data_IF_834003002577
#
_entry.id   IF_834003002577
#
_cell.length_a   1.000
_cell.length_b   1.000
_cell.length_c   1.000
_cell.angle_alpha   90.00
_cell.angle_beta   90.00
_cell.angle_gamma   90.00
#
_symmetry.space_group_name_H-M   'P 1'
#
loop_
_entity.id
_entity.type
_entity.pdbx_description
1 polymer ?
#
# COMPACT_ATOMS: atom_id res chain seq x y z
N UNK A 1 -26.06 -11.90 12.92
CA UNK A 1 -26.21 -10.77 12.11
C UNK A 1 -24.17 -10.43 11.51
N UNK A 2 -23.68 -10.52 10.37
CA UNK A 2 -22.36 -10.48 10.58
C UNK A 2 -22.33 -9.18 10.08
N UNK A 3 -22.00 -8.27 11.02
CA UNK A 3 -21.11 -6.88 10.39
C UNK A 3 -20.13 -6.85 9.77
N UNK A 4 -20.47 -6.44 8.32
CA UNK A 4 -19.05 -6.24 7.09
C UNK A 4 -18.19 -4.99 7.32
N UNK A 5 -16.77 -5.03 7.72
CA UNK A 5 -16.48 -3.48 7.10
C UNK A 5 -16.29 -3.07 6.01
N UNK A 6 -16.76 -2.23 5.45
CA UNK A 6 -16.88 -1.76 3.88
C UNK A 6 -15.39 -1.25 3.50
N UNK A 7 -14.68 -0.77 4.63
CA UNK A 7 -13.28 -0.01 4.35
C UNK A 7 -12.29 -0.21 3.28
N UNK A 8 -11.75 0.06 2.53
CA UNK A 8 -10.85 -0.65 1.87
C UNK A 8 -9.54 -1.14 2.27
N UNK A 9 -9.08 -2.10 2.02
CA UNK A 9 -7.67 -2.21 2.13
C UNK A 9 -6.82 -1.37 1.48
N UNK A 10 -5.67 -0.61 2.68
CA UNK A 10 -4.93 0.47 1.86
C UNK A 10 -3.14 -0.55 1.52
N UNK A 11 -3.04 -0.28 0.51
CA UNK A 11 -1.61 -0.94 0.20
C UNK A 11 -0.67 0.16 -0.30
N UNK A 12 0.88 0.58 0.06
CA UNK A 12 1.16 1.21 -0.25
C UNK A 12 2.38 0.71 -0.41
N UNK A 13 3.22 1.35 -2.17
CA UNK A 13 4.22 0.50 -2.28
C UNK A 13 5.10 2.00 -2.70
N UNK A 14 6.90 2.00 -3.08
CA UNK A 14 7.71 2.56 -3.09
C UNK A 14 7.72 3.05 -4.78
N UNK A 15 6.53 1.74 -6.01
CA UNK A 15 6.79 1.66 -7.07
C UNK A 15 5.68 1.07 -7.64
N UNK A 16 5.87 0.80 -8.70
CA UNK A 16 4.73 -0.32 -9.65
C UNK A 16 5.33 -1.39 -9.12
N UNK A 17 6.47 -1.95 -8.61
CA UNK A 17 6.24 -3.36 -8.37
C UNK A 17 5.12 -3.85 -7.28
N UNK A 18 4.44 -3.30 -6.15
CA UNK A 18 3.72 -3.26 -5.42
C UNK A 18 2.36 -4.32 -6.30
N UNK A 19 1.79 -3.78 -7.37
CA UNK A 19 0.97 -4.01 -8.07
C UNK A 19 0.98 -5.59 -8.57
N UNK A 20 1.93 -6.33 -8.29
CA UNK A 20 2.25 -7.77 -7.96
C UNK A 20 1.62 -8.26 -6.95
N UNK A 21 1.53 -8.02 -6.36
CA UNK A 21 1.06 -7.85 -4.71
C UNK A 21 -0.27 -7.53 -4.54
N UNK A 22 -0.64 -6.46 -4.88
CA UNK A 22 -2.33 -6.30 -5.41
C UNK A 22 -2.99 -7.37 -5.89
N UNK A 23 -2.35 -7.21 -6.95
CA UNK A 23 -2.49 -9.04 -7.71
C UNK A 23 -3.65 -10.00 -7.31
N UNK A 24 -2.82 -10.66 -6.35
CA UNK A 24 -2.28 -11.73 -5.56
C UNK A 24 -3.58 -11.43 -5.03
N UNK A 25 -3.69 -10.60 -4.24
CA UNK A 25 -4.41 -9.76 -3.05
C UNK A 25 -6.04 -9.66 -3.66
N UNK A 26 -6.05 -9.00 -4.85
CA UNK A 26 -7.38 -9.23 -5.19
C UNK A 26 -7.87 -10.94 -5.72
N UNK A 27 -6.99 -11.92 -6.19
CA UNK A 27 -7.60 -13.17 -6.05
C UNK A 27 -8.32 -14.28 -4.78
N UNK A 28 -7.26 -13.51 -4.06
CA UNK A 28 -7.47 -14.21 -2.56
C UNK A 28 -8.76 -13.22 -1.98
N UNK A 29 -8.83 -11.73 -1.93
CA UNK A 29 -9.61 -11.11 -1.14
C UNK A 29 -11.12 -10.45 -2.47
N UNK A 30 -11.45 -11.27 -3.06
CA UNK A 30 -12.61 -10.60 -4.44
C UNK A 30 -13.72 -10.05 -3.98
N UNK A 31 -14.06 -9.52 -2.13
CA UNK A 31 -15.04 -8.69 -1.85
C UNK A 31 -14.25 -7.35 -1.55
N UNK A 32 -13.30 -7.92 -1.60
CA UNK A 32 -12.56 -6.42 -0.53
C UNK A 32 -12.03 -5.30 -1.80
N UNK A 33 -12.52 -4.03 -1.48
CA UNK A 33 -12.03 -2.90 -1.79
C UNK A 33 -10.96 -2.25 -1.54
N UNK A 34 -9.58 -2.45 -2.67
CA UNK A 34 -7.92 -2.20 -2.32
C UNK A 34 -7.56 -1.06 -2.96
N UNK A 35 -7.02 -0.34 -2.07
CA UNK A 35 -6.35 1.30 -2.48
C UNK A 35 -5.48 1.14 -2.31
N UNK A 36 -4.84 1.36 -3.72
CA UNK A 36 -2.83 1.26 -3.74
C UNK A 36 -2.59 2.90 -4.00
N UNK A 37 -1.67 3.06 -3.16
CA UNK A 37 -0.81 3.83 -3.47
C UNK A 37 0.74 3.88 -3.64
N UNK A 38 1.17 4.38 -4.58
CA UNK A 38 2.41 4.51 -5.38
C UNK A 38 3.09 5.74 -5.29
N UNK A 39 4.19 5.84 -4.26
CA UNK A 39 5.17 6.51 -3.89
C UNK A 39 6.42 7.14 -5.26
N UNK A 40 5.60 6.80 -6.17
CA UNK A 40 7.07 7.17 -7.00
C UNK A 40 7.91 8.55 -7.00
N UNK A 41 7.35 9.58 -6.56
CA UNK A 41 7.63 10.86 -6.63
C UNK A 41 9.11 10.82 -5.51
N UNK A 42 9.61 9.43 -5.09
CA UNK A 42 10.72 9.36 -4.06
C UNK A 42 11.59 7.86 -4.19
N UNK A 43 11.09 7.33 -5.14
CA UNK A 43 11.90 6.00 -5.91
C UNK A 43 13.26 6.43 -6.21
N UNK A 44 14.34 4.93 -5.84
CA UNK A 44 13.54 4.14 -5.34
C UNK A 44 14.16 3.97 -3.86
N UNK A 45 13.28 3.40 -3.04
CA UNK A 45 13.37 3.23 -1.69
C UNK A 45 14.94 2.38 -1.60
N UNK A 46 15.13 1.34 -2.14
CA UNK A 46 16.51 0.38 -1.73
C UNK A 46 17.59 1.50 -1.46
N UNK A 47 17.97 2.39 -2.16
CA UNK A 47 19.33 3.57 -2.09
C UNK A 47 19.29 4.19 -1.03
N UNK A 48 17.81 4.11 0.01
CA UNK A 48 18.02 5.31 1.05
C UNK A 48 18.11 4.66 2.57
N UNK A 49 18.37 5.23 3.45
CA UNK A 49 18.86 4.86 4.98
C UNK A 49 17.60 4.57 5.49
N UNK A 50 17.79 3.58 6.19
CA UNK A 50 16.37 2.94 7.32
C UNK A 50 15.95 4.11 7.70
N UNK A 51 16.23 5.34 8.29
CA UNK A 51 15.07 6.26 8.86
C UNK A 51 14.41 6.88 8.09
N UNK A 52 15.12 7.11 6.67
CA UNK A 52 14.27 7.52 5.76
C UNK A 52 13.09 6.82 5.27
N UNK A 53 13.39 5.85 4.95
CA UNK A 53 12.52 4.95 4.38
C UNK A 53 11.01 4.57 5.64
N UNK A 54 11.84 4.53 7.08
CA UNK A 54 10.60 5.04 7.93
C UNK A 54 9.79 5.81 7.59
N UNK A 55 10.30 6.92 7.63
CA UNK A 55 9.83 8.43 7.59
C UNK A 55 8.19 8.63 6.51
N UNK A 56 8.81 7.77 5.29
CA UNK A 56 8.24 8.13 3.94
C UNK A 56 7.19 7.00 4.13
N UNK A 57 7.44 5.55 4.57
CA UNK A 57 6.19 4.34 5.11
C UNK A 57 4.96 5.02 5.73
N UNK A 58 5.35 6.08 7.09
CA UNK A 58 4.87 6.63 8.05
C UNK A 58 4.12 7.93 7.23
N UNK A 59 4.55 8.51 6.16
CA UNK A 59 3.84 9.61 5.18
C UNK A 59 3.14 8.41 4.49
N UNK A 60 3.14 7.71 4.14
CA UNK A 60 2.27 6.88 3.14
C UNK A 60 1.06 6.24 3.68
N UNK A 61 1.66 6.16 4.87
CA UNK A 61 0.44 5.02 5.71
C UNK A 61 -0.52 6.52 5.74
N UNK A 62 0.27 7.51 6.45
CA UNK A 62 -0.98 8.50 6.77
C UNK A 62 -1.97 9.21 5.67
N UNK A 63 -1.40 8.76 4.30
CA UNK A 63 -2.31 9.07 3.23
C UNK A 63 -3.29 8.00 2.94
N UNK A 64 -3.58 7.51 3.66
CA UNK A 64 -4.35 6.05 3.49
C UNK A 64 -5.30 5.86 5.05
N UNK A 65 -5.29 6.62 5.76
CA UNK A 65 -5.71 6.66 7.22
C UNK A 65 -5.87 7.88 7.75
#
# INVERSE_FOLDING_TARGET
MVIMDNRPIGVFDSGLGGLTSVKELMRILRLELILYFCDTGRVPYGSRGRETIRRYAAQDMRFLV
#
